data_IF_755360980599
#
_entry.id   IF_755360980599
#
_cell.length_a   1.000
_cell.length_b   1.000
_cell.length_c   1.000
_cell.angle_alpha   90.00
_cell.angle_beta   90.00
_cell.angle_gamma   90.00
#
_symmetry.space_group_name_H-M   'P 1'
#
loop_
_entity.id
_entity.type
_entity.pdbx_description
1 polymer ?
#
# COMPACT_ATOMS: atom_id res chain seq x y z
N UNK A 1 16.43 12.94 -16.43
CA UNK A 1 15.84 13.60 -14.78
C UNK A 1 14.80 12.74 -14.88
N UNK A 2 13.78 12.07 -13.62
CA UNK A 2 12.65 11.01 -14.12
C UNK A 2 12.04 11.12 -14.29
N UNK A 3 11.77 12.94 -13.47
CA UNK A 3 9.93 13.23 -14.26
C UNK A 3 9.91 13.77 -15.42
N UNK A 4 11.33 14.20 -15.75
CA UNK A 4 11.45 14.37 -17.32
C UNK A 4 11.30 13.23 -18.16
N UNK A 5 11.57 11.65 -17.72
CA UNK A 5 11.69 10.61 -18.74
C UNK A 5 9.96 10.30 -18.42
N UNK A 6 9.61 10.39 -16.96
CA UNK A 6 7.60 10.23 -17.16
C UNK A 6 7.32 10.81 -18.42
N UNK A 7 7.81 12.53 -18.19
CA UNK A 7 6.99 13.37 -18.92
C UNK A 7 6.92 13.00 -20.65
N UNK A 8 7.98 12.84 -20.99
CA UNK A 8 8.43 11.85 -22.40
C UNK A 8 7.58 10.58 -22.50
N UNK A 9 7.07 9.84 -21.68
CA UNK A 9 6.75 8.87 -21.71
C UNK A 9 5.17 9.21 -21.84
N UNK A 10 4.72 9.65 -21.42
CA UNK A 10 3.40 10.22 -21.26
C UNK A 10 3.24 11.04 -22.55
N UNK A 11 3.53 11.85 -22.68
CA UNK A 11 3.23 12.85 -23.74
C UNK A 11 3.85 12.25 -25.31
N UNK A 12 4.34 11.02 -25.57
CA UNK A 12 4.51 10.12 -26.77
C UNK A 12 3.21 9.31 -26.61
N UNK A 13 2.40 9.01 -25.45
CA UNK A 13 1.73 7.99 -25.55
C UNK A 13 0.52 8.79 -25.95
N UNK A 14 0.28 9.74 -25.32
CA UNK A 14 -0.60 10.86 -25.27
C UNK A 14 -0.98 11.53 -27.06
N UNK A 15 0.21 11.80 -27.55
CA UNK A 15 0.53 12.14 -29.19
C UNK A 15 -0.07 10.56 -30.08
N UNK A 16 0.29 9.55 -29.57
CA UNK A 16 -0.28 8.55 -30.58
C UNK A 16 -1.79 8.09 -30.04
N UNK A 17 -2.27 8.00 -28.73
CA UNK A 17 -3.84 7.92 -28.53
C UNK A 17 -4.76 9.05 -29.14
N UNK A 18 -3.88 10.12 -28.84
CA UNK A 18 -5.26 11.05 -29.51
C UNK A 18 -5.29 11.52 -30.80
N UNK A 19 -3.50 10.50 -31.60
CA UNK A 19 -3.87 11.41 -33.08
C UNK A 19 -3.27 12.87 -33.06
N UNK A 20 -2.39 13.34 -31.70
CA UNK A 20 -2.22 14.52 -31.85
C UNK A 20 -0.37 14.52 -32.18
N UNK A 21 -0.10 15.87 -32.32
CA UNK A 21 1.39 15.79 -32.78
C UNK A 21 2.24 17.03 -31.78
N UNK A 22 1.58 17.20 -30.50
CA UNK A 22 1.99 18.22 -29.61
C UNK A 22 3.66 17.95 -29.24
N UNK A 23 4.60 19.40 -29.64
CA UNK A 23 5.74 19.82 -28.96
C UNK A 23 5.85 19.35 -27.01
N UNK A 24 6.41 19.22 -26.28
CA UNK A 24 6.58 19.52 -24.92
C UNK A 24 5.79 21.17 -24.58
N UNK A 25 6.83 21.77 -25.06
CA UNK A 25 6.01 23.35 -25.14
C UNK A 25 4.77 23.57 -25.57
N UNK A 26 3.98 22.89 -26.41
CA UNK A 26 2.68 23.21 -27.05
C UNK A 26 1.81 22.45 -25.61
N UNK A 27 2.14 21.42 -25.68
CA UNK A 27 1.08 20.44 -25.03
C UNK A 27 1.35 21.25 -23.28
N UNK A 28 2.41 21.35 -22.74
CA UNK A 28 2.50 22.71 -21.92
C UNK A 28 1.57 23.68 -21.64
N UNK A 29 1.15 24.58 -22.37
CA UNK A 29 0.54 25.77 -23.28
C UNK A 29 -0.27 25.53 -23.20
N UNK A 30 -0.71 24.41 -23.63
CA UNK A 30 -2.73 24.23 -24.43
C UNK A 30 -3.25 22.99 -23.62
N UNK A 31 -2.20 22.46 -22.72
CA UNK A 31 -3.07 21.32 -21.89
C UNK A 31 -2.53 21.15 -20.58
N UNK A 32 -1.66 21.25 -20.30
CA UNK A 32 -1.00 21.08 -18.89
C UNK A 32 -0.77 22.67 -18.15
N UNK A 33 -0.90 23.38 -18.73
CA UNK A 33 -1.17 24.89 -17.98
C UNK A 33 -2.52 24.98 -17.94
N UNK A 34 -3.61 25.18 -18.59
CA UNK A 34 -4.94 24.95 -18.97
C UNK A 34 -5.58 24.28 -17.31
N UNK A 35 -4.79 23.03 -17.15
CA UNK A 35 -5.68 22.31 -15.66
C UNK A 35 -4.70 23.11 -14.85
N UNK A 36 -3.84 22.97 -14.51
CA UNK A 36 -2.77 23.09 -13.50
C UNK A 36 -3.08 24.66 -12.95
N UNK A 37 -2.64 25.70 -13.70
CA UNK A 37 -2.49 26.81 -13.29
C UNK A 37 -3.01 27.74 -13.78
N UNK A 38 -4.50 27.79 -14.60
CA UNK A 38 -5.12 29.28 -15.18
C UNK A 38 -6.02 29.07 -14.32
N UNK A 39 -6.17 28.66 -13.34
CA UNK A 39 -6.98 28.84 -12.17
C UNK A 39 -6.80 29.12 -10.73
N UNK A 40 -8.24 29.72 -10.37
CA UNK A 40 -7.99 30.47 -9.24
C UNK A 40 -7.48 29.33 -7.97
N UNK A 41 -7.71 28.01 -8.16
CA UNK A 41 -7.09 26.56 -7.27
C UNK A 41 -6.19 25.85 -8.35
N UNK A 42 -4.88 26.07 -8.00
CA UNK A 42 -3.82 24.95 -8.51
C UNK A 42 -4.05 23.73 -8.26
N UNK A 43 -3.48 22.67 -9.28
CA UNK A 43 -3.45 21.37 -9.09
C UNK A 43 -2.32 21.40 -8.27
N UNK A 44 -1.06 22.24 -8.33
CA UNK A 44 0.03 21.69 -8.00
C UNK A 44 1.06 23.16 -7.49
N UNK A 45 1.50 22.83 -6.19
CA UNK A 45 2.51 23.79 -6.37
C UNK A 45 3.89 23.25 -6.00
N UNK A 46 4.60 24.64 -6.33
CA UNK A 46 5.70 23.97 -7.13
C UNK A 46 6.63 25.68 -6.18
N UNK A 47 7.78 25.02 -5.39
CA UNK A 47 8.11 26.24 -4.42
C UNK A 47 9.24 26.83 -5.29
N UNK A 48 9.45 27.94 -5.33
CA UNK A 48 10.48 29.09 -5.68
C UNK A 48 9.80 29.17 -7.29
N UNK A 49 8.93 28.26 -8.17
CA UNK A 49 8.40 28.99 -9.30
C UNK A 49 7.99 30.00 -9.57
N UNK A 50 8.06 30.55 -10.79
CA UNK A 50 7.31 31.35 -11.53
C UNK A 50 6.05 31.62 -10.69
N UNK A 51 5.19 30.31 -10.98
CA UNK A 51 3.85 30.19 -10.66
C UNK A 51 3.64 30.80 -9.20
N UNK A 52 4.18 30.45 -8.16
CA UNK A 52 4.08 30.91 -6.70
C UNK A 52 4.72 31.80 -6.50
N UNK A 53 5.67 32.84 -6.77
CA UNK A 53 6.60 33.37 -6.70
C UNK A 53 5.55 34.85 -6.65
N UNK A 54 4.97 35.01 -6.20
CA UNK A 54 3.95 36.27 -5.65
C UNK A 54 4.65 38.10 -5.64
N UNK A 55 3.69 38.88 -6.39
CA UNK A 55 3.90 40.63 -5.93
C UNK A 55 3.68 40.74 -4.78
N UNK A 56 4.01 41.98 -3.75
CA UNK A 56 3.54 41.64 -2.69
C UNK A 56 2.16 42.40 -2.82
N UNK A 57 0.88 41.61 -2.07
CA UNK A 57 -0.40 41.75 -1.56
C UNK A 57 -1.09 40.84 -2.83
N UNK A 58 -0.02 40.48 -3.35
CA UNK A 58 -0.72 38.86 -4.26
C UNK A 58 -0.48 37.43 -3.85
N UNK A 59 -1.91 37.01 -4.12
CA UNK A 59 -2.69 35.60 -3.72
C UNK A 59 -2.71 34.46 -4.75
N UNK A 60 -1.80 33.49 -5.18
CA UNK A 60 -2.59 32.71 -5.94
C UNK A 60 -4.46 32.50 -6.60
N UNK A 61 -4.93 32.58 -5.46
CA UNK A 61 -6.44 32.31 -5.16
C UNK A 61 -7.34 33.53 -6.23
N UNK A 62 -6.68 34.77 -6.05
CA UNK A 62 -7.17 35.99 -6.19
C UNK A 62 -5.83 36.64 -7.60
N UNK A 63 -5.70 35.89 -8.47
CA UNK A 63 -5.12 36.15 -9.25
C UNK A 63 -5.31 36.39 -10.89
N UNK A 64 -5.75 37.60 -11.52
CA UNK A 64 -6.50 37.61 -12.77
C UNK A 64 -6.04 36.54 -14.07
N UNK A 65 -6.50 36.22 -14.90
CA UNK A 65 -6.16 35.40 -16.34
C UNK A 65 -5.26 36.02 -16.87
N UNK A 66 -5.02 37.55 -17.13
CA UNK A 66 -3.92 38.02 -17.65
C UNK A 66 -2.57 37.99 -17.14
N UNK A 67 -2.57 37.67 -15.37
CA UNK A 67 -1.49 37.81 -14.46
C UNK A 67 -0.70 36.16 -14.41
N UNK A 68 -2.13 35.20 -14.19
CA UNK A 68 -1.42 34.08 -14.70
C UNK A 68 -0.86 33.79 -15.95
N UNK A 69 -1.35 34.05 -16.63
CA UNK A 69 -0.41 34.42 -18.20
C UNK A 69 1.09 35.34 -18.18
N UNK A 70 1.21 36.05 -17.26
CA UNK A 70 2.26 36.62 -17.27
C UNK A 70 3.18 35.45 -16.72
N UNK A 71 2.70 34.83 -15.43
CA UNK A 71 3.44 33.84 -14.56
C UNK A 71 4.12 32.73 -15.77
N UNK A 72 3.13 32.61 -16.90
CA UNK A 72 3.55 31.56 -17.64
C UNK A 72 4.62 32.06 -18.65
N UNK A 73 4.47 33.51 -19.16
CA UNK A 73 5.73 34.34 -19.80
C UNK A 73 6.72 34.10 -19.17
N UNK A 74 7.02 34.23 -17.68
CA UNK A 74 7.90 34.56 -17.25
C UNK A 74 8.90 32.61 -16.53
N UNK A 75 8.21 31.77 -16.85
CA UNK A 75 8.76 30.81 -16.95
C UNK A 75 9.20 30.74 -18.22
N UNK A 76 8.69 30.51 -19.29
CA UNK A 76 9.56 30.35 -20.72
C UNK A 76 10.71 31.61 -21.26
N UNK A 77 10.58 32.70 -20.56
CA UNK A 77 11.84 33.27 -20.21
C UNK A 77 12.52 33.32 -19.51
N UNK A 78 12.63 32.41 -18.39
CA UNK A 78 13.41 31.84 -17.48
C UNK A 78 14.35 30.27 -18.24
N UNK A 79 13.56 29.45 -18.72
CA UNK A 79 13.39 28.37 -19.51
C UNK A 79 14.52 29.06 -21.10
N UNK A 80 14.24 30.06 -21.36
CA UNK A 80 15.14 30.29 -22.94
C UNK A 80 16.14 31.29 -22.64
N UNK A 81 16.10 31.59 -21.09
CA UNK A 81 18.03 31.89 -20.76
C UNK A 81 18.66 31.36 -20.44
N UNK A 82 18.39 29.78 -20.64
CA UNK A 82 19.20 29.01 -19.90
C UNK A 82 18.97 28.13 -18.90
N UNK A 83 18.17 29.22 -17.91
CA UNK A 83 18.10 28.53 -16.18
C UNK A 83 17.85 27.03 -16.42
N UNK A 84 18.11 26.12 -15.63
CA UNK A 84 17.75 24.73 -15.47
C UNK A 84 17.41 24.25 -14.10
N UNK A 85 16.90 25.11 -12.90
CA UNK A 85 17.21 24.63 -11.57
C UNK A 85 15.58 24.43 -11.51
N UNK A 86 15.52 23.59 -10.38
CA UNK A 86 14.49 23.39 -9.38
C UNK A 86 13.18 24.19 -9.41
N UNK A 87 13.37 25.33 -9.29
CA UNK A 87 12.21 26.36 -9.37
C UNK A 87 11.46 26.00 -10.82
N UNK A 88 12.52 25.62 -12.19
CA UNK A 88 12.14 25.69 -13.54
C UNK A 88 11.34 24.29 -14.01
N UNK A 89 12.60 23.66 -13.08
CA UNK A 89 12.65 22.53 -13.76
C UNK A 89 12.20 20.37 -12.33
N UNK A 90 11.70 19.79 -12.78
CA UNK A 90 11.09 19.21 -11.25
C UNK A 90 11.71 18.17 -11.11
N UNK A 91 12.39 18.30 -10.08
CA UNK A 91 13.46 16.81 -9.44
C UNK A 91 14.72 17.31 -10.17
N UNK A 92 15.02 18.43 -10.40
CA UNK A 92 16.46 19.18 -10.49
C UNK A 92 17.11 19.50 -9.51
N UNK A 93 18.50 19.97 -9.50
CA UNK A 93 19.53 20.70 -8.62
C UNK A 93 18.47 22.20 -8.22
N UNK A 94 18.68 22.37 -6.90
CA UNK A 94 18.52 23.85 -6.43
C UNK A 94 19.69 24.32 -7.52
N UNK A 95 18.82 25.96 -7.22
CA UNK A 95 19.85 27.13 -8.14
C UNK A 95 20.96 27.49 -7.52
N UNK A 96 21.14 27.09 -5.39
CA UNK A 96 22.05 27.44 -4.88
C UNK A 96 23.67 26.55 -5.19
N UNK A 97 24.30 26.77 -5.94
CA UNK A 97 25.27 25.86 -6.29
C UNK A 97 26.44 26.11 -5.26
N UNK A 98 26.43 26.55 -4.00
CA UNK A 98 27.67 26.33 -2.80
C UNK A 98 26.89 25.05 -2.35
N UNK A 99 25.93 24.40 -1.55
CA UNK A 99 26.09 23.24 -0.85
C UNK A 99 24.50 22.18 -1.59
N UNK A 100 24.71 21.65 -1.07
CA UNK A 100 23.74 20.52 -1.58
C UNK A 100 22.59 20.91 -0.91
N UNK A 101 21.17 21.60 -1.42
CA UNK A 101 20.44 22.66 -0.86
C UNK A 101 19.25 21.44 -0.74
N UNK A 102 18.20 21.69 0.72
CA UNK A 102 17.11 20.47 1.21
C UNK A 102 16.19 20.08 -0.31
N UNK A 103 16.08 20.92 -0.94
CA UNK A 103 15.36 21.13 -2.26
C UNK A 103 15.64 20.58 -3.39
N UNK A 104 17.15 20.45 -3.77
CA UNK A 104 17.88 19.67 -4.80
C UNK A 104 17.50 18.24 -4.89
N UNK A 105 17.19 18.10 -6.42
CA UNK A 105 16.85 16.68 -7.01
C UNK A 105 18.07 15.99 -7.50
N UNK A 106 18.46 14.77 -7.76
CA UNK A 106 19.32 13.65 -8.78
C UNK A 106 20.31 14.47 -9.53
N UNK A 107 21.03 15.23 -8.15
CA UNK A 107 22.56 15.77 -8.64
C UNK A 107 23.64 14.94 -8.59
N UNK A 108 24.05 14.96 -10.21
CA UNK A 108 25.15 14.11 -10.51
C UNK A 108 26.17 14.49 -11.04
N UNK A 109 27.28 13.95 -10.66
CA UNK A 109 28.60 14.41 -12.12
C UNK A 109 28.82 13.88 -13.08
N UNK A 110 27.73 13.61 -13.47
CA UNK A 110 27.22 13.06 -15.36
C UNK A 110 27.00 13.90 -16.20
N UNK A 111 27.92 14.79 -16.92
CA UNK A 111 27.10 15.78 -17.82
C UNK A 111 26.17 14.94 -18.91
N UNK A 112 25.08 15.84 -18.67
CA UNK A 112 23.70 15.37 -19.22
C UNK A 112 23.36 16.50 -20.25
N UNK A 113 23.24 16.17 -21.53
CA UNK A 113 22.52 17.54 -21.96
C UNK A 113 20.95 17.54 -21.88
N UNK A 114 20.58 18.72 -21.57
CA UNK A 114 19.36 18.98 -21.26
C UNK A 114 18.93 19.80 -22.05
N UNK A 115 17.62 19.79 -23.03
CA UNK A 115 17.14 20.82 -23.94
C UNK A 115 16.25 21.80 -22.94
N UNK A 116 15.80 22.44 -23.85
CA UNK A 116 13.95 23.38 -23.38
C UNK A 116 13.67 22.24 -23.32
N UNK A 117 12.78 21.19 -23.82
CA UNK A 117 11.94 20.63 -24.11
C UNK A 117 11.93 19.70 -22.85
N UNK A 118 13.26 18.89 -22.56
CA UNK A 118 13.19 18.50 -20.57
C UNK A 118 12.43 19.35 -19.82
N UNK A 119 12.57 20.64 -19.77
CA UNK A 119 12.18 21.69 -18.44
C UNK A 119 10.74 21.38 -18.63
N UNK A 120 10.21 21.47 -19.54
CA UNK A 120 9.00 21.25 -19.77
C UNK A 120 7.98 19.63 -20.09
N UNK A 121 8.26 19.11 -20.08
CA UNK A 121 8.82 17.76 -19.46
C UNK A 121 8.45 17.19 -17.89
N UNK A 122 9.91 18.00 -17.68
CA UNK A 122 9.70 17.81 -15.79
C UNK A 122 8.67 18.17 -15.22
N UNK A 123 7.32 19.21 -16.14
CA UNK A 123 6.76 19.76 -14.87
C UNK A 123 5.21 18.74 -15.20
N UNK A 124 5.22 18.16 -16.65
CA UNK A 124 4.32 17.42 -17.30
C UNK A 124 4.75 15.91 -16.06
N UNK A 125 5.56 15.95 -16.26
CA UNK A 125 6.18 13.92 -15.66
C UNK A 125 5.99 14.63 -13.79
N UNK A 126 6.15 15.62 -13.49
CA UNK A 126 5.73 16.37 -12.22
C UNK A 126 4.64 16.17 -11.62
N UNK A 127 3.44 16.47 -12.67
CA UNK A 127 2.08 15.91 -12.20
C UNK A 127 1.35 14.77 -12.67
N UNK A 128 2.43 13.53 -12.71
CA UNK A 128 2.11 12.18 -12.91
C UNK A 128 2.03 11.52 -11.69
N UNK A 129 2.65 12.09 -10.72
CA UNK A 129 3.09 11.78 -9.39
C UNK A 129 2.06 10.97 -8.10
N UNK A 130 2.04 9.61 -7.87
CA UNK A 130 1.71 9.11 -7.40
C UNK A 130 1.56 9.16 -5.48
N UNK A 131 0.94 9.81 -5.24
CA UNK A 131 0.87 10.20 -3.46
C UNK A 131 0.70 8.68 -2.77
N UNK A 132 1.44 8.41 -2.01
CA UNK A 132 0.87 6.92 -0.83
C UNK A 132 0.99 7.65 0.54
N UNK A 133 0.23 7.25 1.59
CA UNK A 133 0.48 6.63 2.55
C UNK A 133 2.08 6.89 3.38
N UNK A 134 2.13 7.89 4.55
CA UNK A 134 3.78 7.80 4.65
C UNK A 134 4.87 8.80 3.83
N UNK A 135 4.08 9.85 3.53
CA UNK A 135 4.05 10.95 2.68
C UNK A 135 5.82 10.95 1.77
N UNK A 136 4.92 10.08 0.72
CA UNK A 136 5.73 9.37 -0.37
C UNK A 136 5.44 9.57 -1.71
N UNK A 137 5.15 9.52 -2.86
CA UNK A 137 4.82 9.65 -4.07
C UNK A 137 5.66 8.63 -4.76
N UNK A 138 5.06 7.62 -5.72
CA UNK A 138 5.32 7.03 -6.86
C UNK A 138 5.38 7.66 -8.12
N UNK A 139 6.34 7.17 -8.73
CA UNK A 139 6.57 7.01 -10.59
C UNK A 139 6.53 5.66 -11.06
N UNK A 140 5.35 5.58 -11.71
CA UNK A 140 5.65 4.66 -13.10
C UNK A 140 5.63 4.66 -14.14
N UNK A 141 6.66 4.62 -15.11
CA UNK A 141 6.54 4.71 -16.36
C UNK A 141 6.02 3.78 -17.07
N UNK A 142 4.72 3.70 -17.07
CA UNK A 142 3.36 2.34 -17.53
C UNK A 142 3.16 3.64 -18.84
N UNK A 143 2.67 3.36 -19.74
CA UNK A 143 1.62 4.35 -20.52
C UNK A 143 0.51 4.19 -20.28
N UNK A 144 -0.20 3.04 -20.00
CA UNK A 144 -1.31 3.00 -19.69
C UNK A 144 -1.66 3.57 -18.26
N UNK A 145 -1.05 3.58 -17.55
CA UNK A 145 -1.02 4.37 -16.18
C UNK A 145 -0.74 5.66 -16.08
N UNK A 146 0.02 6.28 -17.36
CA UNK A 146 0.52 7.50 -17.03
C UNK A 146 -1.09 8.25 -17.74
N UNK A 147 -1.73 7.74 -18.70
CA UNK A 147 -3.09 8.18 -19.79
C UNK A 147 -3.82 7.86 -18.40
N UNK A 148 -4.16 7.34 -17.67
CA UNK A 148 -4.98 6.86 -16.69
C UNK A 148 -5.17 7.96 -15.77
N UNK A 149 -3.99 8.51 -15.14
CA UNK A 149 -3.58 9.66 -14.41
C UNK A 149 -4.38 11.12 -15.24
N UNK A 150 -3.92 10.90 -16.71
CA UNK A 150 -4.39 12.04 -17.15
C UNK A 150 -5.67 12.20 -17.25
N UNK A 151 -6.53 11.23 -17.45
CA UNK A 151 -7.64 11.17 -17.25
C UNK A 151 -8.63 11.57 -15.95
N UNK A 152 -7.66 11.41 -14.62
CA UNK A 152 -7.63 12.28 -13.69
C UNK A 152 -7.69 13.45 -13.70
N UNK A 153 -7.12 14.14 -14.05
CA UNK A 153 -6.57 15.62 -14.03
C UNK A 153 -8.18 16.21 -14.40
N UNK A 154 -8.78 16.50 -15.99
CA UNK A 154 -9.60 16.13 -15.96
C UNK A 154 -10.86 16.03 -15.18
N UNK A 155 -11.00 15.09 -14.13
CA UNK A 155 -12.39 14.61 -13.49
C UNK A 155 -11.58 16.00 -12.20
N UNK A 156 -10.31 15.91 -11.50
CA UNK A 156 -9.83 17.06 -10.63
C UNK A 156 -10.49 18.19 -10.44
N UNK A 157 -9.91 18.43 -11.97
CA UNK A 157 -10.09 19.86 -12.31
C UNK A 157 -11.65 20.64 -12.02
N UNK A 158 -12.83 19.67 -12.97
CA UNK A 158 -13.88 19.48 -12.99
C UNK A 158 -14.22 20.32 -11.90
N UNK A 159 -13.87 18.96 -10.41
CA UNK A 159 -14.41 19.25 -9.10
C UNK A 159 -13.83 20.50 -8.43
N UNK A 160 -12.39 20.92 -8.64
CA UNK A 160 -11.64 22.14 -7.96
C UNK A 160 -12.51 23.68 -9.00
N UNK A 161 -13.17 23.50 -9.85
CA UNK A 161 -14.31 24.50 -10.38
C UNK A 161 -15.45 24.41 -9.88
N UNK A 162 -15.98 23.14 -9.17
CA UNK A 162 -17.35 23.21 -8.81
C UNK A 162 -17.48 23.99 -7.51
N UNK A 163 -18.85 25.60 -7.73
CA UNK A 163 -18.71 26.30 -6.99
C UNK A 163 -19.57 25.81 -5.76
N UNK A 164 -19.87 24.74 -5.76
CA UNK A 164 -20.67 23.70 -4.40
C UNK A 164 -19.65 23.16 -3.76
N UNK A 165 -18.29 22.90 -4.62
CA UNK A 165 -17.03 22.50 -3.55
C UNK A 165 -16.20 23.74 -3.30
N UNK A 166 -17.01 24.92 -3.13
CA UNK A 166 -15.79 25.98 -2.45
C UNK A 166 -14.89 25.55 -1.51
N UNK A 167 -14.83 24.50 -0.98
CA UNK A 167 -14.04 24.31 0.45
C UNK A 167 -12.73 23.37 -0.34
N UNK A 168 -13.03 22.56 -1.58
CA UNK A 168 -12.30 21.92 -1.71
C UNK A 168 -10.63 22.39 -1.72
N UNK A 169 -9.65 21.90 -1.55
CA UNK A 169 -8.26 22.81 -1.01
C UNK A 169 -7.32 22.26 -2.38
N UNK A 170 -6.87 22.77 -3.17
CA UNK A 170 -5.97 22.97 -4.54
C UNK A 170 -4.66 22.02 -3.95
N UNK A 171 -4.27 21.68 -4.36
CA UNK A 171 -2.27 21.67 -4.39
C UNK A 171 -2.41 19.86 -4.02
N UNK A 172 -3.16 19.83 -4.36
CA UNK A 172 -3.24 18.21 -4.24
C UNK A 172 -3.43 16.69 -5.10
N UNK A 173 -2.60 17.06 -6.32
CA UNK A 173 -2.58 16.38 -7.20
C UNK A 173 -1.79 15.20 -7.15
N UNK A 174 -0.61 15.02 -6.74
CA UNK A 174 -0.37 13.69 -6.02
C UNK A 174 -1.22 12.64 -5.15
N UNK A 175 -1.75 13.30 -4.59
CA UNK A 175 -2.71 12.92 -3.29
C UNK A 175 -4.18 12.20 -4.50
N UNK A 176 -4.57 13.12 -5.04
CA UNK A 176 -5.30 12.80 -6.14
C UNK A 176 -5.29 12.02 -7.10
N UNK A 177 -3.58 11.59 -7.91
CA UNK A 177 -3.45 10.55 -8.42
C UNK A 177 -3.36 9.32 -7.70
N UNK A 178 -3.33 9.17 -6.60
CA UNK A 178 -3.35 7.76 -5.79
C UNK A 178 -5.19 7.53 -5.53
N UNK A 179 -5.50 8.48 -5.69
CA UNK A 179 -6.80 8.11 -5.65
C UNK A 179 -7.47 7.93 -6.54
N UNK A 180 -7.31 8.52 -7.61
CA UNK A 180 -7.70 8.45 -9.05
C UNK A 180 -7.43 6.73 -9.07
N UNK A 181 -6.43 6.72 -9.34
CA UNK A 181 -5.98 5.21 -9.60
C UNK A 181 -6.54 3.98 -9.39
N UNK A 182 -6.61 4.17 -7.73
CA UNK A 182 -7.34 3.31 -6.90
C UNK A 182 -8.54 2.90 -7.30
N UNK A 183 -9.22 3.97 -7.45
CA UNK A 183 -11.02 3.96 -7.67
C UNK A 183 -11.06 3.59 -9.09
N UNK A 184 -9.65 3.91 -10.17
CA UNK A 184 -10.15 3.71 -11.75
C UNK A 184 -9.86 2.07 -12.03
N UNK A 185 -8.90 1.54 -11.13
CA UNK A 185 -8.54 0.42 -11.02
C UNK A 185 -9.47 -0.73 -10.18
N UNK A 186 -10.42 0.24 -9.21
CA UNK A 186 -11.44 -0.81 -8.46
C UNK A 186 -12.05 -1.53 -9.39
N UNK A 187 -12.47 -2.72 -8.53
CA UNK A 187 -13.44 -3.50 -9.34
C UNK A 187 -15.05 -3.09 -9.72
N UNK A 188 -15.37 -2.01 -9.09
CA UNK A 188 -16.63 -1.48 -8.69
C UNK A 188 -16.52 -0.01 -9.64
N UNK A 189 -15.39 -0.12 -10.15
CA UNK A 189 -15.72 1.38 -11.62
C UNK A 189 -16.66 1.23 -12.24
N UNK A 190 -16.92 2.46 -12.37
CA UNK A 190 -18.39 3.12 -13.66
C UNK A 190 -17.47 4.16 -13.87
N UNK A 191 -18.13 4.62 -15.13
CA UNK A 191 -18.08 5.87 -15.57
C UNK A 191 -18.87 7.10 -15.25
N UNK A 192 -19.78 6.50 -14.63
CA UNK A 192 -21.25 7.20 -14.25
C UNK A 192 -20.87 7.59 -12.79
N UNK A 193 -19.93 8.28 -12.20
CA UNK A 193 -19.87 8.06 -10.76
C UNK A 193 -19.87 9.70 -10.29
N UNK A 194 -20.22 9.79 -9.25
CA UNK A 194 -20.07 11.70 -8.65
C UNK A 194 -19.19 11.63 -7.50
N UNK A 195 -19.65 12.78 -7.46
CA UNK A 195 -18.92 13.24 -5.64
C UNK A 195 -19.68 12.54 -4.78
N UNK A 196 -20.23 12.27 -4.59
CA UNK A 196 -20.93 11.47 -3.45
C UNK A 196 -20.32 9.44 -3.20
N UNK A 197 -20.48 9.67 -4.58
CA UNK A 197 -20.26 8.37 -4.78
C UNK A 197 -18.39 8.14 -4.44
N UNK A 198 -17.06 9.08 -4.40
CA UNK A 198 -15.78 8.83 -3.91
C UNK A 198 -15.93 9.37 -2.56
N UNK A 199 -17.08 10.18 -1.88
CA UNK A 199 -17.06 10.33 -0.96
C UNK A 199 -17.62 9.27 0.29
N UNK A 200 -18.61 8.58 -0.23
CA UNK A 200 -18.77 7.36 0.47
C UNK A 200 -17.73 6.08 0.17
N UNK A 201 -16.39 6.35 -0.58
CA UNK A 201 -15.50 5.26 -0.50
C UNK A 201 -14.01 6.22 -0.21
N UNK A 202 -14.44 6.81 0.89
CA UNK A 202 -13.39 7.73 1.72
C UNK A 202 -12.42 8.31 0.77
N UNK A 203 -12.58 8.56 -0.89
CA UNK A 203 -11.60 9.34 -1.11
C UNK A 203 -11.84 11.34 -0.87
N UNK A 204 -12.69 11.75 -0.18
CA UNK A 204 -12.34 12.80 0.43
C UNK A 204 -12.79 13.14 1.61
N UNK A 205 -12.12 13.55 2.53
CA UNK A 205 -12.61 14.19 3.84
C UNK A 205 -13.23 15.52 3.84
N UNK A 206 -14.53 15.44 4.53
CA UNK A 206 -15.43 16.62 4.29
C UNK A 206 -15.48 17.44 5.70
N UNK A 207 -15.33 18.71 6.24
CA UNK A 207 -15.52 19.19 7.09
C UNK A 207 -16.50 20.48 6.78
N UNK A 208 -16.62 21.11 7.54
CA UNK A 208 -17.21 22.39 7.93
C UNK A 208 -16.89 23.45 6.90
N UNK A 209 -15.33 23.40 7.34
CA UNK A 209 -14.36 24.55 6.55
C UNK A 209 -13.43 24.06 5.46
N UNK A 210 -13.41 22.77 5.08
CA UNK A 210 -12.26 22.12 3.99
C UNK A 210 -12.73 20.76 3.68
N UNK A 211 -12.68 20.54 2.66
CA UNK A 211 -12.84 19.17 1.61
C UNK A 211 -11.20 18.89 1.10
N UNK A 212 -10.85 17.82 1.91
CA UNK A 212 -9.54 17.74 1.12
C UNK A 212 -9.56 15.88 0.62
N UNK A 213 -8.59 16.12 -0.60
CA UNK A 213 -8.55 14.49 -0.93
C UNK A 213 -7.63 13.50 0.32
N UNK A 214 -7.99 12.48 0.64
CA UNK A 214 -7.68 11.26 1.63
C UNK A 214 -6.35 11.00 1.03
N UNK A 215 -5.27 10.53 1.35
CA UNK A 215 -4.17 9.81 0.92
C UNK A 215 -4.03 8.37 0.80
N UNK A 216 -3.93 7.67 0.16
CA UNK A 216 -4.16 6.36 -0.26
C UNK A 216 -3.19 5.01 0.17
N UNK A 217 -3.57 4.56 1.15
CA UNK A 217 -2.69 3.12 1.95
C UNK A 217 -1.89 2.77 0.62
N UNK A 218 -0.34 2.34 0.23
CA UNK A 218 0.15 1.87 -0.69
C UNK A 218 -0.28 0.84 -1.18
N UNK A 219 -0.63 -0.57 -0.16
CA UNK A 219 -1.52 -1.56 -0.27
C UNK A 219 -2.48 -1.97 -1.43
N UNK A 220 -3.12 -0.88 -0.80
CA UNK A 220 -4.50 -1.12 -1.16
C UNK A 220 -4.55 -0.52 -2.95
N UNK A 221 -3.76 0.66 -3.02
CA UNK A 221 -3.45 0.63 -4.55
C UNK A 221 -2.55 -0.72 -5.27
N UNK A 222 -1.88 -1.12 -4.67
CA UNK A 222 -0.81 -2.62 -4.94
C UNK A 222 -2.13 -3.45 -5.35
N UNK A 223 -2.93 -3.66 -4.47
CA UNK A 223 -3.99 -4.68 -4.93
C UNK A 223 -5.00 -4.39 -6.06
N UNK A 224 -5.33 -2.66 -5.98
CA UNK A 224 -5.79 -3.07 -7.21
C UNK A 224 -5.33 -2.55 -8.79
N UNK A 225 -4.11 -1.88 -8.62
CA UNK A 225 -3.28 -1.91 -9.46
C UNK A 225 -3.05 -3.87 -10.03
N UNK A 226 -2.68 -4.63 -9.15
CA UNK A 226 -2.48 -5.76 -9.17
C UNK A 226 -3.48 -6.44 -9.93
N UNK A 227 -5.12 -5.97 -9.96
CA UNK A 227 -6.00 -6.99 -11.03
C UNK A 227 -5.74 -6.58 -12.19
N UNK A 228 -5.93 -5.50 -12.52
CA UNK A 228 -5.27 -4.38 -13.86
C UNK A 228 -3.75 -5.42 -14.51
N UNK A 229 -3.37 -5.57 -14.32
CA UNK A 229 -1.57 -6.18 -14.31
C UNK A 229 -1.16 -7.47 -13.55
N UNK A 230 -2.03 -8.29 -13.42
CA UNK A 230 -1.46 -9.29 -12.19
C UNK A 230 -0.37 -10.25 -12.49
N UNK A 231 0.32 -10.31 -13.95
CA UNK A 231 1.83 -10.90 -14.46
C UNK A 231 2.51 -9.86 -14.61
N UNK A 232 2.32 -8.62 -14.73
CA UNK A 232 3.23 -7.42 -15.13
C UNK A 232 4.35 -7.21 -13.47
N UNK A 233 5.46 -6.44 -13.76
CA UNK A 233 6.24 -5.89 -12.77
C UNK A 233 6.47 -4.56 -13.16
N UNK A 234 6.18 -3.82 -12.12
CA UNK A 234 6.74 -1.97 -12.52
C UNK A 234 7.86 -2.21 -12.21
N UNK A 235 8.77 -0.87 -12.70
CA UNK A 235 9.67 -0.16 -12.05
C UNK A 235 9.06 1.35 -11.09
N UNK A 236 8.54 1.09 -10.11
CA UNK A 236 8.19 2.19 -9.29
C UNK A 236 9.53 3.39 -8.31
N UNK A 237 9.59 4.51 -9.21
CA UNK A 237 10.88 5.55 -8.44
C UNK A 237 9.62 5.82 -7.16
N UNK A 238 9.94 5.72 -6.29
CA UNK A 238 9.60 6.37 -4.84
C UNK A 238 10.64 7.48 -3.99
N UNK A 239 9.88 8.72 -4.12
CA UNK A 239 10.25 9.96 -3.57
C UNK A 239 9.91 10.52 -2.82
N UNK A 240 9.78 11.58 -2.31
CA UNK A 240 8.76 12.90 -1.49
C UNK A 240 9.77 14.00 -1.99
N UNK A 241 8.83 15.24 -2.63
CA UNK A 241 8.95 16.85 -2.77
C UNK A 241 8.59 17.08 -1.78
N UNK A 242 9.19 18.73 -1.31
CA UNK A 242 8.53 19.16 -0.44
C UNK A 242 9.78 20.01 0.04
N UNK A 243 9.47 20.83 1.19
CA UNK A 243 10.68 21.36 2.39
C UNK A 243 11.96 20.68 2.13
N UNK A 244 11.78 19.15 2.01
CA UNK A 244 12.95 18.74 2.05
C UNK A 244 13.13 17.75 0.79
N UNK A 245 13.52 17.64 0.01
CA UNK A 245 13.26 15.92 -0.97
C UNK A 245 14.17 15.35 -0.41
N UNK A 246 13.33 13.79 -0.92
CA UNK A 246 13.78 12.54 -0.49
C UNK A 246 13.75 11.51 -1.35
N UNK A 247 14.66 10.57 -1.95
CA UNK A 247 14.82 9.60 -2.70
C UNK A 247 15.39 8.22 -1.89
N UNK A 248 14.24 7.40 -2.30
CA UNK A 248 14.33 6.15 -1.69
C UNK A 248 15.35 5.06 -3.43
N UNK A 249 14.39 5.28 -4.50
CA UNK A 249 15.06 5.13 -5.65
C UNK A 249 14.49 4.11 -6.37
N UNK A 250 15.10 3.03 -7.22
CA UNK A 250 13.70 2.45 -8.03
C UNK A 250 13.47 1.00 -7.04
N UNK A 251 12.42 0.54 -7.03
CA UNK A 251 12.32 -0.84 -6.41
C UNK A 251 10.99 -1.69 -7.68
N UNK A 252 10.78 -2.66 -7.80
CA UNK A 252 10.28 -3.35 -8.96
C UNK A 252 8.81 -3.58 -7.89
N UNK A 253 7.85 -3.79 -8.37
CA UNK A 253 6.87 -3.88 -8.00
C UNK A 253 6.05 -5.14 -8.35
N UNK A 254 6.17 -6.46 -7.75
CA UNK A 254 5.86 -7.78 -8.21
C UNK A 254 4.10 -7.69 -8.49
N UNK A 255 3.48 -7.34 -8.89
CA UNK A 255 1.99 -7.02 -8.99
C UNK A 255 1.42 -9.02 -8.55
N UNK A 256 2.21 -9.73 -9.33
CA UNK A 256 1.78 -11.51 -9.51
C UNK A 256 1.39 -11.92 -7.77
N UNK A 257 2.00 -11.06 -6.79
CA UNK A 257 2.34 -11.28 -5.40
C UNK A 257 1.21 -11.36 -4.67
N UNK A 258 0.35 -10.09 -5.02
CA UNK A 258 -1.01 -9.68 -4.69
C UNK A 258 -1.88 -10.78 -5.22
N UNK A 259 -2.04 -11.67 -6.62
CA UNK A 259 -2.77 -12.56 -7.29
C UNK A 259 -2.76 -13.67 -6.23
N UNK A 260 -1.16 -14.44 -5.69
CA UNK A 260 -0.84 -15.21 -4.82
C UNK A 260 -1.36 -15.26 -3.65
N UNK A 261 -1.44 -14.08 -3.03
CA UNK A 261 -2.16 -13.78 -1.78
C UNK A 261 -3.57 -14.45 -1.87
N UNK A 262 -4.19 -13.90 -2.90
CA UNK A 262 -5.75 -13.35 -2.80
C UNK A 262 -5.90 -15.01 -3.06
N UNK A 263 -5.42 -15.82 -4.21
CA UNK A 263 -5.75 -17.57 -4.50
C UNK A 263 -5.32 -17.96 -3.69
N UNK A 264 -4.52 -18.32 -2.61
CA UNK A 264 -4.06 -18.62 -1.32
C UNK A 264 -5.18 -18.52 -0.01
N UNK A 265 -5.86 -17.17 -0.15
CA UNK A 265 -6.64 -17.01 0.87
C UNK A 265 -8.63 -17.52 0.34
N UNK A 266 -8.57 -17.65 -1.10
CA UNK A 266 -10.06 -18.20 -1.86
C UNK A 266 -9.50 -19.54 -1.18
N UNK A 267 -7.84 -20.69 -1.31
CA UNK A 267 -8.20 -21.92 -1.47
C UNK A 267 -8.53 -22.37 0.28
N UNK A 268 -7.63 -21.38 0.80
CA UNK A 268 -7.71 -21.44 2.51
C UNK A 268 -8.99 -21.43 3.14
N UNK A 269 -9.99 -20.16 2.90
CA UNK A 269 -11.47 -20.28 3.05
C UNK A 269 -12.58 -19.56 2.16
N UNK A 270 -12.49 -20.32 1.23
CA UNK A 270 -13.33 -20.40 0.03
C UNK A 270 -13.54 -19.18 -0.67
N UNK A 271 -13.94 -19.46 -1.74
CA UNK A 271 -13.92 -17.95 -2.72
C UNK A 271 -15.51 -16.78 -2.08
N UNK A 272 -16.16 -17.15 -1.57
CA UNK A 272 -17.42 -16.13 -0.81
C UNK A 272 -16.32 -15.78 0.42
N UNK A 273 -15.92 -15.90 1.09
CA UNK A 273 -15.34 -15.69 2.29
C UNK A 273 -13.82 -14.57 1.47
N UNK A 274 -13.35 -14.91 0.84
CA UNK A 274 -12.43 -13.90 -0.10
C UNK A 274 -13.15 -12.44 -0.62
N UNK A 275 -14.27 -12.71 -1.35
CA UNK A 275 -15.37 -11.88 -1.86
C UNK A 275 -15.69 -10.91 -0.38
N UNK A 276 -16.13 -11.30 0.54
CA UNK A 276 -16.90 -10.50 1.52
C UNK A 276 -15.57 -10.02 2.65
N UNK A 277 -14.63 -10.59 2.76
CA UNK A 277 -13.52 -9.90 4.05
C UNK A 277 -12.89 -8.89 3.04
N UNK A 278 -12.76 -9.18 1.83
CA UNK A 278 -11.80 -8.36 0.70
C UNK A 278 -11.02 -6.60 1.21
N UNK A 279 -11.66 -6.22 1.28
CA UNK A 279 -11.26 -5.26 2.43
C UNK A 279 -11.05 -4.86 3.55
N UNK A 280 -10.97 -5.57 4.47
CA UNK A 280 -10.58 -6.31 5.69
C UNK A 280 -9.27 -6.32 5.36
N UNK A 281 -9.28 -7.87 4.51
CA UNK A 281 -7.42 -8.34 4.61
C UNK A 281 -6.72 -7.41 4.19
N UNK A 282 -7.24 -6.87 3.01
CA UNK A 282 -6.43 -5.83 1.70
C UNK A 282 -5.86 -4.82 2.64
N UNK A 283 -6.53 -4.16 3.53
CA UNK A 283 -5.82 -3.05 4.32
C UNK A 283 -4.94 -3.49 5.38
N UNK A 284 -5.32 -4.64 5.97
CA UNK A 284 -4.35 -5.34 7.30
C UNK A 284 -2.85 -5.73 6.10
N UNK A 285 -2.54 -6.12 5.07
CA UNK A 285 -1.53 -6.24 4.05
C UNK A 285 -0.64 -4.92 4.49
N UNK A 286 0.60 -5.47 4.23
CA UNK A 286 1.62 -3.99 3.82
C UNK A 286 2.30 -3.33 5.25
N UNK A 287 3.73 -3.35 5.14
CA UNK A 287 4.11 -2.76 5.74
C UNK A 287 4.33 -0.89 5.61
N UNK A 288 4.51 -0.36 5.91
CA UNK A 288 4.75 1.18 5.81
C UNK A 288 6.12 1.34 4.38
N UNK A 289 5.34 1.83 3.91
CA UNK A 289 6.13 2.06 2.32
C UNK A 289 7.80 2.14 2.27
N UNK A 290 7.95 2.95 3.47
CA UNK A 290 9.78 2.80 3.26
C UNK A 290 10.36 1.93 3.99
N UNK A 291 9.46 0.89 4.80
CA UNK A 291 10.18 -0.25 5.06
C UNK A 291 9.86 -1.25 4.44
N UNK A 292 8.97 -1.15 3.41
CA UNK A 292 8.94 -1.55 2.39
C UNK A 292 10.03 -1.51 1.11
N UNK A 293 10.26 -0.26 0.81
CA UNK A 293 11.21 -0.45 0.02
C UNK A 293 12.90 -1.04 0.60
N UNK A 294 13.00 -0.78 1.79
CA UNK A 294 14.08 -1.30 2.66
C UNK A 294 14.28 -3.27 1.88
N UNK A 295 13.59 -3.50 1.52
CA UNK A 295 12.97 -5.01 1.40
C UNK A 295 14.01 -5.19 0.04
N UNK A 296 14.17 -4.09 -0.30
CA UNK A 296 14.71 -3.99 -2.16
C UNK A 296 13.13 -4.52 -3.38
N UNK A 297 12.64 -4.75 -3.02
CA UNK A 297 11.32 -4.64 -3.98
C UNK A 297 10.06 -4.85 -3.37
N UNK A 298 8.70 -4.71 -3.88
CA UNK A 298 7.30 -4.24 -3.69
C UNK A 298 7.22 -5.75 -3.94
N UNK A 299 6.89 -6.50 -3.02
CA UNK A 299 6.37 -8.16 -3.24
C UNK A 299 5.81 -8.77 -2.34
N UNK A 300 5.78 -9.70 -2.11
CA UNK A 300 5.66 -11.00 -1.04
C UNK A 300 5.99 -10.66 0.28
N UNK A 301 7.20 -10.02 0.61
CA UNK A 301 8.02 -9.71 1.70
C UNK A 301 7.17 -8.11 1.84
N UNK A 302 7.11 -7.12 1.38
CA UNK A 302 6.53 -5.77 1.46
C UNK A 302 5.15 -5.80 2.31
N UNK A 303 4.27 -6.99 1.50
CA UNK A 303 2.91 -7.18 1.54
C UNK A 303 2.62 -7.81 3.43
N UNK A 304 4.12 -8.21 4.46
CA UNK A 304 3.70 -8.43 5.69
C UNK A 304 2.88 -7.71 6.46
N UNK A 305 1.32 -8.57 6.69
CA UNK A 305 0.73 -8.16 7.52
C UNK A 305 0.74 -7.10 9.05
N UNK A 306 0.36 -5.91 9.05
CA UNK A 306 0.26 -5.33 10.13
C UNK A 306 0.21 -6.22 11.45
N UNK A 307 1.16 -5.13 12.53
CA UNK A 307 1.20 -6.29 13.19
C UNK A 307 1.68 -7.73 13.50
N UNK A 308 1.84 -8.31 12.47
CA UNK A 308 2.22 -9.79 12.52
C UNK A 308 3.30 -10.14 13.64
N UNK A 309 4.20 -9.11 13.34
CA UNK A 309 5.95 -9.50 14.38
C UNK A 309 5.88 -9.54 15.68
N UNK A 310 4.53 -8.53 16.16
CA UNK A 310 4.62 -9.17 17.66
C UNK A 310 4.28 -10.27 18.58
N UNK A 311 4.27 -11.70 17.47
CA UNK A 311 3.85 -12.62 17.79
C UNK A 311 5.21 -13.47 17.58
N UNK A 312 6.02 -13.11 17.40
CA UNK A 312 7.46 -14.05 17.31
C UNK A 312 7.69 -13.92 18.02
N UNK A 313 8.86 -15.20 18.83
CA UNK A 313 9.55 -15.13 19.57
C UNK A 313 8.86 -14.58 21.36
N UNK A 314 7.50 -13.87 21.58
CA UNK A 314 7.30 -14.05 22.72
C UNK A 314 6.19 -14.36 23.22
N UNK A 315 5.34 -14.67 24.46
CA UNK A 315 4.35 -15.36 25.21
C UNK A 315 2.64 -14.65 24.64
N UNK A 316 3.08 -13.97 23.18
CA UNK A 316 1.41 -13.62 22.82
C UNK A 316 1.15 -13.98 21.60
N UNK A 317 0.07 -14.41 22.20
CA UNK A 317 -1.21 -15.45 21.27
C UNK A 317 -2.20 -14.29 20.39
N UNK A 318 -2.87 -14.74 18.94
CA UNK A 318 -3.77 -14.04 18.68
C UNK A 318 -4.88 -14.92 19.67
N UNK A 319 -5.85 -14.16 20.08
CA UNK A 319 -6.57 -14.28 21.04
C UNK A 319 -8.07 -15.05 20.22
N UNK A 320 -8.74 -15.83 19.89
CA UNK A 320 -9.70 -16.77 18.97
C UNK A 320 -10.48 -17.87 19.72
N UNK A 321 -10.65 -17.10 21.18
CA UNK A 321 -11.64 -17.96 21.51
C UNK A 321 -13.09 -17.02 21.17
N UNK A 322 -14.48 -18.23 21.05
CA UNK A 322 -15.14 -17.25 20.86
C UNK A 322 -15.85 -16.71 22.23
N UNK A 323 -16.51 -15.44 22.32
CA UNK A 323 -17.00 -14.85 22.86
C UNK A 323 -17.82 -15.51 23.33
N UNK A 324 -18.08 -15.69 25.30
CA UNK A 324 -19.19 -16.06 25.36
C UNK A 324 -20.11 -14.51 26.13
N UNK A 325 -21.14 -14.66 25.80
CA UNK A 325 -21.90 -13.09 26.19
C UNK A 325 -23.12 -13.66 26.63
N UNK A 326 -23.63 -13.77 28.15
CA UNK A 326 -24.56 -13.47 29.02
C UNK A 326 -25.41 -12.19 29.14
N UNK A 327 -25.98 -11.88 29.35
CA UNK A 327 -27.00 -10.30 29.93
C UNK A 327 -26.42 -10.29 31.52
N UNK A 328 -26.09 -9.15 32.02
CA UNK A 328 -25.76 -8.82 33.30
C UNK A 328 -27.07 -8.58 34.06
N UNK A 329 -26.47 -8.74 35.66
CA UNK A 329 -27.83 -8.41 36.15
C UNK A 329 -27.75 -6.93 36.55
N UNK A 330 -28.92 -6.81 36.21
CA UNK A 330 -29.17 -5.06 35.69
C UNK A 330 -28.85 -4.30 34.63
N UNK A 331 -28.50 -5.01 33.72
CA UNK A 331 -28.62 -4.35 32.49
C UNK A 331 -29.31 -4.90 31.41
N UNK A 332 -30.02 -3.14 30.88
CA UNK A 332 -30.87 -3.07 29.68
C UNK A 332 -30.48 -4.09 28.81
N UNK A 333 -31.25 -4.36 28.02
CA UNK A 333 -31.88 -5.55 26.43
C UNK A 333 -31.02 -4.20 25.53
N UNK A 334 -31.22 -3.08 25.57
CA UNK A 334 -30.36 -2.38 24.54
C UNK A 334 -28.90 -2.72 24.50
N UNK A 335 -28.39 -2.17 25.84
CA UNK A 335 -27.02 -2.21 26.38
C UNK A 335 -26.48 -3.76 26.49
N UNK A 336 -27.27 -4.59 26.30
CA UNK A 336 -27.16 -6.43 25.89
C UNK A 336 -26.77 -6.26 24.65
N UNK A 337 -27.69 -5.80 23.85
CA UNK A 337 -27.62 -5.90 22.52
C UNK A 337 -26.41 -5.38 21.79
N UNK A 338 -25.72 -3.81 22.22
CA UNK A 338 -25.02 -2.85 21.72
C UNK A 338 -23.76 -3.85 22.33
N UNK A 339 -23.45 -4.65 23.85
CA UNK A 339 -22.54 -5.05 23.74
C UNK A 339 -22.06 -6.40 23.22
N UNK A 340 -23.32 -7.38 22.55
CA UNK A 340 -23.31 -8.76 21.82
C UNK A 340 -22.64 -8.23 20.54
N UNK A 341 -23.36 -7.01 19.84
CA UNK A 341 -22.97 -6.70 18.73
C UNK A 341 -21.48 -6.59 18.73
N UNK A 342 -20.60 -5.38 19.63
CA UNK A 342 -19.32 -5.13 19.48
C UNK A 342 -18.46 -6.38 19.84
N UNK A 343 -18.80 -7.19 20.57
CA UNK A 343 -18.20 -8.87 20.75
C UNK A 343 -18.05 -9.52 19.11
N UNK A 344 -19.15 -10.00 18.81
CA UNK A 344 -19.28 -10.25 17.46
C UNK A 344 -18.50 -9.43 16.36
N UNK A 345 -18.65 -8.29 16.59
CA UNK A 345 -17.62 -7.80 15.39
C UNK A 345 -16.29 -7.54 15.39
N UNK A 346 -15.89 -7.55 16.94
CA UNK A 346 -14.28 -8.31 17.68
C UNK A 346 -13.96 -9.45 17.02
N UNK A 347 -15.01 -10.29 17.79
CA UNK A 347 -14.51 -12.00 16.95
C UNK A 347 -14.33 -11.91 15.47
N UNK A 348 -15.57 -11.73 14.63
CA UNK A 348 -14.83 -11.14 13.36
C UNK A 348 -13.32 -10.55 12.88
N UNK A 349 -13.33 -9.76 13.69
CA UNK A 349 -12.25 -9.32 13.19
C UNK A 349 -10.41 -9.88 13.63
N UNK A 350 -10.53 -10.51 14.57
CA UNK A 350 -9.98 -11.66 15.00
C UNK A 350 -10.02 -12.52 14.03
N UNK A 351 -10.74 -13.07 12.97
CA UNK A 351 -11.01 -14.10 12.39
C UNK A 351 -10.77 -13.73 11.09
N UNK A 352 -10.55 -12.72 10.61
CA UNK A 352 -10.34 -12.12 9.40
C UNK A 352 -8.46 -11.66 9.60
N UNK A 353 -7.77 -11.60 10.82
CA UNK A 353 -6.72 -10.83 11.42
C UNK A 353 -5.92 -12.50 11.69
N UNK A 354 -6.16 -13.24 11.66
CA UNK A 354 -6.14 -15.18 11.44
C UNK A 354 -5.89 -15.31 10.24
N UNK A 355 -6.63 -15.61 9.43
CA UNK A 355 -6.79 -15.55 8.04
C UNK A 355 -5.79 -14.75 7.33
N UNK A 356 -5.88 -13.73 7.65
CA UNK A 356 -4.89 -12.57 6.76
C UNK A 356 -3.17 -13.26 7.12
N UNK A 357 -2.61 -13.53 8.17
CA UNK A 357 -1.60 -13.97 8.87
C UNK A 357 -1.41 -15.48 8.21
N UNK A 358 -2.49 -16.37 8.43
CA UNK A 358 -2.34 -17.75 7.92
C UNK A 358 -1.89 -17.31 6.74
N UNK A 359 -2.71 -16.72 5.46
CA UNK A 359 -2.49 -16.89 3.92
C UNK A 359 -1.05 -16.04 3.60
N UNK A 360 -0.79 -15.19 4.44
CA UNK A 360 1.09 -14.66 4.36
C UNK A 360 2.06 -15.67 5.00
N UNK A 361 2.14 -16.31 6.02
CA UNK A 361 2.75 -17.07 6.73
C UNK A 361 2.92 -18.69 5.79
N UNK A 362 1.80 -18.84 5.41
CA UNK A 362 1.70 -20.01 4.54
C UNK A 362 2.20 -19.28 2.65
N UNK A 363 2.06 -18.47 2.41
CA UNK A 363 2.90 -17.67 0.99
C UNK A 363 4.42 -17.80 0.91
N UNK A 364 4.84 -17.32 2.53
CA UNK A 364 5.91 -17.06 2.50
C UNK A 364 6.97 -18.66 2.72
N UNK A 365 5.85 -19.61 3.69
CA UNK A 365 7.02 -20.76 4.15
C UNK A 365 6.59 -21.59 2.39
N UNK A 366 5.78 -21.12 1.18
CA UNK A 366 5.19 -22.26 0.17
C UNK A 366 6.21 -21.60 -0.99
N UNK A 367 6.72 -20.90 -0.73
CA UNK A 367 7.26 -19.57 -1.97
C UNK A 367 7.90 -20.21 -3.05
N UNK A 368 8.52 -21.34 -2.82
CA UNK A 368 9.30 -22.54 -3.54
C UNK A 368 8.97 -24.24 -3.86
N UNK A 369 8.00 -24.50 -2.63
CA UNK A 369 7.37 -26.01 -2.63
C UNK A 369 6.04 -25.76 -2.68
N UNK A 370 5.55 -26.92 -3.30
CA UNK A 370 4.13 -28.07 -3.37
C UNK A 370 4.12 -28.75 -2.37
N UNK A 371 3.84 -27.63 -0.83
CA UNK A 371 3.73 -28.25 0.44
C UNK A 371 2.20 -27.90 0.55
N UNK A 372 1.28 -29.03 1.33
CA UNK A 372 0.15 -28.73 1.77
C UNK A 372 -0.34 -27.65 2.13
N UNK A 373 -1.10 -26.80 1.89
CA UNK A 373 -1.26 -25.68 2.58
C UNK A 373 -2.31 -25.89 4.20
N UNK A 374 -2.64 -27.07 4.07
CA UNK A 374 -3.35 -27.26 5.75
C UNK A 374 -2.35 -28.23 6.63
N UNK A 375 -0.89 -28.62 5.99
CA UNK A 375 -0.33 -29.38 7.41
C UNK A 375 -0.42 -28.81 8.58
N UNK A 376 0.36 -27.51 8.72
CA UNK A 376 0.02 -26.87 10.44
C UNK A 376 -1.23 -26.82 11.13
N UNK A 377 -2.18 -26.84 10.19
CA UNK A 377 -3.24 -27.25 10.68
C UNK A 377 -3.42 -28.74 11.05
N UNK A 378 -3.08 -29.82 9.86
CA UNK A 378 -3.09 -31.20 10.75
C UNK A 378 -2.47 -31.58 11.95
N UNK A 379 -0.81 -30.62 12.17
CA UNK A 379 0.09 -30.72 13.11
C UNK A 379 -1.01 -30.26 14.37
N UNK A 380 -1.82 -29.22 14.29
CA UNK A 380 -2.63 -28.88 15.16
C UNK A 380 -3.52 -29.68 16.02
N UNK A 381 -3.80 -30.45 15.22
CA UNK A 381 -5.05 -31.13 15.61
C UNK A 381 -4.50 -32.38 15.94
N UNK A 382 -3.79 -32.83 15.55
CA UNK A 382 -3.19 -33.84 16.16
C UNK A 382 -2.37 -33.96 17.99
N UNK A 383 -1.84 -32.64 17.38
CA UNK A 383 -1.17 -32.04 18.77
C UNK A 383 -2.48 -31.97 20.28
N UNK A 384 -3.35 -31.32 19.87
CA UNK A 384 -4.86 -31.55 20.91
C UNK A 384 -5.39 -32.95 21.22
N UNK A 385 -5.67 -33.59 20.03
CA UNK A 385 -5.64 -35.29 20.30
C UNK A 385 -4.50 -35.90 21.41
N UNK A 386 -3.17 -35.55 20.95
CA UNK A 386 -2.06 -36.12 22.12
C UNK A 386 -2.32 -35.43 23.52
N UNK A 387 -2.61 -34.03 23.34
CA UNK A 387 -3.27 -33.35 24.89
C UNK A 387 -4.10 -33.89 25.32
N UNK A 388 -5.73 -34.82 24.60
CA UNK A 388 -7.20 -34.85 25.18
C UNK A 388 -6.31 -36.19 25.75
N UNK A 389 -5.64 -37.16 25.70
CA UNK A 389 -4.95 -38.58 25.72
C UNK A 389 -4.75 -38.28 27.23
N UNK A 390 -4.62 -37.26 27.90
CA UNK A 390 -4.13 -37.82 29.01
C UNK A 390 -5.00 -36.08 30.20
N UNK A 391 -5.17 -36.48 31.49
CA UNK A 391 -5.86 -35.53 32.35
C UNK A 391 -4.58 -34.89 32.92
N UNK A 392 -3.62 -35.19 32.75
CA UNK A 392 -2.87 -34.34 33.56
C UNK A 392 -2.39 -32.74 32.87
N UNK A 393 -1.49 -32.11 33.28
CA UNK A 393 -1.16 -30.73 32.95
C UNK A 393 -0.14 -30.80 32.18
N UNK A 394 1.02 -31.98 32.63
CA UNK A 394 1.89 -31.88 31.70
C UNK A 394 2.41 -32.08 30.08
N UNK A 395 1.28 -33.36 29.36
CA UNK A 395 1.04 -32.48 27.98
C UNK A 395 0.67 -31.22 27.61
N UNK A 396 0.01 -30.77 27.92
CA UNK A 396 -0.27 -29.23 28.36
C UNK A 396 1.07 -28.21 28.42
N UNK A 397 1.89 -28.64 29.25
CA UNK A 397 2.32 -27.39 29.46
C UNK A 397 3.38 -27.79 28.60
N UNK A 398 3.82 -28.72 27.79
CA UNK A 398 4.89 -29.43 27.07
C UNK A 398 4.23 -28.76 25.40
N UNK A 399 3.05 -28.66 25.23
CA UNK A 399 2.72 -28.01 24.17
C UNK A 399 2.50 -26.63 24.20
N UNK A 400 2.20 -26.06 25.33
CA UNK A 400 2.13 -24.60 25.38
C UNK A 400 3.24 -23.73 25.85
N UNK A 401 3.78 -24.45 26.74
CA UNK A 401 4.99 -23.37 27.20
C UNK A 401 6.66 -24.71 26.43
N UNK A 402 6.68 -25.27 26.25
CA UNK A 402 7.75 -25.69 25.38
C UNK A 402 7.85 -26.02 23.71
N UNK A 403 7.17 -26.43 23.12
CA UNK A 403 6.79 -26.69 21.93
C UNK A 403 6.53 -25.41 20.94
N UNK A 404 5.50 -24.76 21.30
CA UNK A 404 4.68 -23.65 20.83
C UNK A 404 5.19 -22.14 21.41
N UNK A 405 5.95 -22.50 22.21
CA UNK A 405 6.84 -21.07 22.85
C UNK A 405 8.56 -21.48 22.25
N UNK A 406 8.98 -22.26 21.62
CA UNK A 406 10.02 -22.80 20.93
C UNK A 406 10.89 -21.51 20.23
N UNK A 407 11.54 -20.97 20.66
CA UNK A 407 12.41 -19.53 20.03
C UNK A 407 12.92 -20.03 18.44
N UNK A 408 13.54 -21.33 18.56
CA UNK A 408 14.57 -21.90 17.67
C UNK A 408 13.71 -23.39 17.10
N UNK A 409 14.88 -23.87 16.29
CA UNK A 409 14.53 -25.17 15.89
C UNK A 409 15.24 -26.34 17.10
N UNK A 410 15.97 -25.95 17.80
CA UNK A 410 16.43 -26.85 18.81
C UNK A 410 15.77 -27.42 19.90
N UNK A 411 14.92 -26.43 20.60
CA UNK A 411 14.35 -26.66 21.85
C UNK A 411 12.79 -27.35 20.99
N UNK A 412 12.28 -26.51 19.91
CA UNK A 412 11.30 -27.33 19.70
C UNK A 412 11.48 -28.84 19.31
N UNK A 413 12.78 -28.86 18.53
CA UNK A 413 13.19 -30.72 18.09
C UNK A 413 12.87 -31.23 19.47
N UNK A 414 13.39 -30.84 20.22
CA UNK A 414 13.57 -30.99 22.09
C UNK A 414 11.93 -31.74 22.76
N UNK A 415 11.39 -30.83 22.62
CA UNK A 415 10.07 -30.54 22.62
C UNK A 415 9.45 -31.75 22.15
N UNK A 416 9.66 -31.80 21.04
CA UNK A 416 9.00 -32.93 19.75
C UNK A 416 9.19 -34.30 20.25
N UNK A 417 10.90 -34.85 20.59
CA UNK A 417 11.06 -35.87 21.05
C UNK A 417 10.59 -36.44 22.20
N UNK A 418 10.20 -34.99 23.34
CA UNK A 418 9.32 -35.87 24.66
C UNK A 418 8.28 -36.33 24.15
N UNK A 419 7.18 -35.51 23.37
CA UNK A 419 6.35 -35.55 22.71
C UNK A 419 5.89 -36.86 22.20
N UNK A 420 6.40 -37.16 21.18
CA UNK A 420 7.07 -38.63 20.41
C UNK A 420 6.74 -39.90 21.40
N UNK A 421 7.18 -39.88 22.75
CA UNK A 421 7.22 -41.36 23.45
C UNK A 421 5.67 -42.12 24.02
N UNK A 422 5.20 -40.73 23.75
CA UNK A 422 4.19 -41.23 24.58
C UNK A 422 2.50 -40.67 22.99
N UNK A 423 3.12 -40.79 22.27
CA UNK A 423 1.95 -40.64 21.01
C UNK A 423 1.39 -41.73 20.65
N UNK A 424 0.37 -42.07 19.75
CA UNK A 424 -0.29 -42.74 18.91
C UNK A 424 0.41 -43.00 18.06
N UNK A 425 0.68 -44.66 17.75
CA UNK A 425 1.48 -45.12 16.54
C UNK A 425 0.56 -44.35 15.27
N UNK A 426 -0.84 -44.27 15.47
CA UNK A 426 -1.42 -43.66 14.20
C UNK A 426 -0.54 -42.69 13.66
N UNK A 427 -0.32 -41.75 14.82
CA UNK A 427 0.41 -39.75 14.64
C UNK A 427 1.88 -40.14 14.28
N UNK A 428 2.95 -41.02 14.79
CA UNK A 428 3.86 -41.11 14.70
C UNK A 428 4.74 -40.73 13.05
N UNK A 429 4.49 -41.19 12.56
CA UNK A 429 4.72 -40.64 10.63
C UNK A 429 4.57 -39.54 11.05
N UNK A 430 3.28 -38.56 11.33
CA UNK A 430 3.15 -36.94 11.02
C UNK A 430 3.91 -36.21 12.08
N UNK A 431 4.14 -36.95 13.33
CA UNK A 431 5.51 -36.19 13.74
C UNK A 431 6.51 -36.38 13.59
N UNK A 432 7.18 -37.72 13.23
CA UNK A 432 8.38 -37.69 12.57
C UNK A 432 8.31 -36.58 11.40
N UNK A 433 7.35 -36.58 10.13
CA UNK A 433 7.45 -35.75 8.69
C UNK A 433 7.47 -34.37 9.90
N UNK A 434 7.11 -33.66 10.57
CA UNK A 434 7.32 -32.77 11.76
C UNK A 434 8.92 -32.00 11.65
N UNK A 435 9.19 -33.20 12.55
CA UNK A 435 11.08 -33.42 12.65
C UNK A 435 11.45 -32.94 11.79
N UNK A 436 11.53 -33.81 10.67
CA UNK A 436 12.13 -33.77 9.16
C UNK A 436 12.06 -32.43 8.35
N UNK A 437 10.86 -31.48 8.57
CA UNK A 437 10.33 -30.69 7.72
C UNK A 437 11.19 -29.46 8.69
N UNK A 438 10.56 -29.52 9.81
CA UNK A 438 11.76 -28.57 11.21
C UNK A 438 13.24 -28.55 10.46
N UNK A 439 13.61 -29.94 10.59
CA UNK A 439 14.92 -29.75 10.64
C UNK A 439 15.75 -29.25 9.29
N UNK A 440 15.32 -29.40 8.02
CA UNK A 440 15.39 -28.50 6.96
C UNK A 440 14.84 -27.22 6.72
N UNK A 441 14.32 -26.82 7.74
CA UNK A 441 13.84 -25.46 7.74
C UNK A 441 15.06 -24.35 8.03
N UNK A 442 15.20 -22.97 7.50
CA UNK A 442 16.00 -22.29 7.34
C UNK A 442 15.43 -21.68 8.88
N UNK A 443 16.41 -20.74 9.62
CA UNK A 443 16.07 -19.88 10.82
C UNK A 443 14.71 -19.03 11.08
N UNK A 444 14.15 -18.30 9.40
CA UNK A 444 13.67 -17.76 9.07
C UNK A 444 12.46 -18.16 8.74
N UNK A 445 12.18 -19.27 8.12
CA UNK A 445 10.88 -19.94 7.72
C UNK A 445 10.84 -20.99 8.67
N UNK A 446 11.58 -21.03 9.64
CA UNK A 446 10.93 -21.94 11.22
C UNK A 446 10.12 -20.96 11.72
N UNK A 447 10.81 -19.77 11.80
CA UNK A 447 10.03 -18.41 12.39
C UNK A 447 8.52 -18.23 12.35
N UNK A 448 8.36 -18.37 10.52
CA UNK A 448 7.13 -18.71 10.21
C UNK A 448 6.36 -19.59 10.35
N UNK A 449 6.67 -20.91 10.64
CA UNK A 449 5.88 -21.91 11.06
C UNK A 449 6.14 -22.09 12.22
N UNK A 450 6.52 -21.79 13.36
CA UNK A 450 6.30 -21.86 14.27
C UNK A 450 5.40 -20.85 15.01
N UNK A 451 4.96 -19.32 14.13
CA UNK A 451 3.68 -18.61 14.62
C UNK A 451 2.66 -18.99 13.60
N UNK A 452 2.88 -19.98 12.55
CA UNK A 452 1.61 -20.20 11.97
C UNK A 452 1.31 -21.79 12.90
N UNK A 453 1.85 -22.32 13.47
CA UNK A 453 1.19 -23.31 14.01
C UNK A 453 0.72 -23.27 15.31
N UNK A 454 1.12 -21.77 15.55
CA UNK A 454 0.79 -21.43 16.96
C UNK A 454 -0.54 -20.93 16.42
N UNK A 455 -0.53 -20.32 15.70
CA UNK A 455 -2.31 -19.88 14.86
C UNK A 455 -3.31 -20.89 15.05
N UNK A 456 -2.45 -21.54 14.08
CA UNK A 456 -3.57 -23.22 13.67
C UNK A 456 -4.24 -23.39 15.39
N UNK A 457 -3.26 -24.27 15.59
CA UNK A 457 -3.35 -24.66 17.34
C UNK A 457 -4.63 -23.41 18.04
N UNK A 458 -4.37 -22.64 18.20
CA UNK A 458 -5.32 -21.78 18.76
C UNK A 458 -6.57 -21.74 18.00
N UNK A 459 -6.79 -21.75 16.96
CA UNK A 459 -7.82 -21.92 15.75
C UNK A 459 -9.05 -23.45 16.13
N UNK A 460 -7.81 -24.10 16.27
CA UNK A 460 -8.02 -25.72 16.74
C UNK A 460 -9.02 -25.74 18.25
N UNK A 461 -8.29 -25.01 18.87
CA UNK A 461 -9.09 -24.68 20.20
C UNK A 461 -10.44 -24.40 19.85
N UNK A 462 -10.31 -23.03 19.29
CA UNK A 462 -11.53 -22.36 19.28
C UNK A 462 -12.31 -23.51 18.79
N UNK A 463 -12.47 -23.94 17.54
CA UNK A 463 -13.04 -24.95 17.15
C UNK A 463 -13.99 -26.20 17.67
N UNK A 464 -12.91 -26.68 18.96
CA UNK A 464 -13.36 -27.53 19.79
C UNK A 464 -14.41 -27.23 21.11
N UNK A 465 -13.91 -25.84 21.34
CA UNK A 465 -14.97 -25.14 22.78
C UNK A 465 -16.17 -24.74 21.72
N UNK A 466 -16.25 -24.68 20.48
CA UNK A 466 -17.34 -24.38 19.73
C UNK A 466 -18.46 -25.69 20.34
#
# INVERSE_FOLDING_TARGET
MIATTIGRTFLNTYNERFGENLSPKEFFDNVYFEYFFNHPKYMQWVTNSPFVQMKSGQKAHSLQPDERTEKLENLHKKISAGERDASIAIGFPAAEEKEFATTSGLVTDIELQIESDDLYLSWIGGGLGIGVAGGYSIFFNEPEILIKLYEGWKIYRKYLNDPSLSELRGNQINTWNGQWLNFAYGKRFRDDFDFARLHAQDVFSVNDKVIEVNTIQWNELFFNISREFPTQTFSGYVYSLGQTNKTLGFYPFYFSQAKKITDYYKILFGEQAALDDRQKYESLFGLHIKRACELGSIGLQALEPKDLRKYYGKDSNLKLIKPKIAQQKGESEEDYTVRQQKAEQKDYENLITFRTYKTWLLAMITKNKEESLQYTAEVAEALHEYREGSTKTDRKNLIQSELLAAKSKKPFLDALTTLIKDVDESKLEMFKSLRDKVHLMSAEDFGYFAVLLKFDYAYAERKRNS
#
